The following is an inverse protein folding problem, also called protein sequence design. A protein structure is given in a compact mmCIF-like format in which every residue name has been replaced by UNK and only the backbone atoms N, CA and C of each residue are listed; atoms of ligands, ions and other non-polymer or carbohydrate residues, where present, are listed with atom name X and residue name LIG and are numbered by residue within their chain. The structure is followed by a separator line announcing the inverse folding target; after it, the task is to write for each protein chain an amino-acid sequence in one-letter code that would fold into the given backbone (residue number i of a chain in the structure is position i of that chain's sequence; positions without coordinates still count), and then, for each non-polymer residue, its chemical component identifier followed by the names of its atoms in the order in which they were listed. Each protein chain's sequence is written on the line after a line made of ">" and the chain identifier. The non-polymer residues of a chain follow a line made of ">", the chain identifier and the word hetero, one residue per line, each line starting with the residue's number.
data_IF_286080797709
#
_entry.id   IF_286080797709
#
_cell.length_a   1.000
_cell.length_b   1.000
_cell.length_c   1.000
_cell.angle_alpha   90.00
_cell.angle_beta   90.00
_cell.angle_gamma   90.00
#
_symmetry.space_group_name_H-M   'P 1'
#
loop_
_entity.id
_entity.type
_entity.pdbx_description
1 polymer ?
#
# COMPACT_ATOMS: atom_id res chain seq x y z
N UNK A 1 -26.21 18.54 8.29
CA UNK A 1 -25.62 17.55 7.42
C UNK A 1 -25.13 16.21 8.17
N UNK A 2 -25.90 15.53 8.30
CA UNK A 2 -25.70 13.59 9.16
C UNK A 2 -24.08 13.20 8.65
N UNK A 3 -23.40 12.88 9.39
CA UNK A 3 -22.68 12.02 8.98
C UNK A 3 -22.72 10.73 9.35
N UNK A 4 -22.68 9.64 8.17
CA UNK A 4 -23.22 8.37 8.59
C UNK A 4 -22.33 7.43 9.83
N UNK A 5 -23.47 7.03 10.55
CA UNK A 5 -23.42 6.60 11.56
C UNK A 5 -22.33 5.64 11.70
N UNK A 6 -21.21 5.93 12.62
CA UNK A 6 -20.02 4.52 12.27
C UNK A 6 -20.80 3.10 12.48
N UNK A 7 -20.16 2.77 11.55
CA UNK A 7 -20.61 1.18 11.66
C UNK A 7 -20.01 0.58 12.53
N UNK A 8 -21.17 -0.39 13.36
CA UNK A 8 -21.04 -1.45 14.75
C UNK A 8 -19.71 -1.45 14.97
N UNK A 9 -19.17 -1.34 16.20
CA UNK A 9 -19.15 -1.22 17.33
C UNK A 9 -18.57 -2.83 17.52
N UNK A 10 -17.86 -3.28 17.20
CA UNK A 10 -17.56 -4.91 17.55
C UNK A 10 -17.60 -4.65 19.06
N UNK A 11 -18.38 -5.56 19.87
CA UNK A 11 -18.80 -5.04 21.16
C UNK A 11 -17.62 -5.72 21.81
N UNK A 12 -17.12 -5.49 22.07
CA UNK A 12 -15.66 -5.81 23.58
C UNK A 12 -16.13 -6.54 25.01
N UNK A 13 -17.40 -6.46 24.88
CA UNK A 13 -17.75 -7.05 26.37
C UNK A 13 -17.63 -8.17 26.79
N UNK A 14 -17.12 -8.90 25.87
CA UNK A 14 -16.17 -10.14 26.10
C UNK A 14 -15.07 -10.32 26.38
N UNK A 15 -14.20 -9.10 26.61
CA UNK A 15 -12.98 -8.74 27.06
C UNK A 15 -12.61 -8.55 28.19
N UNK A 16 -11.45 -8.56 28.98
CA UNK A 16 -10.95 -8.06 30.26
C UNK A 16 -10.24 -6.74 30.45
N UNK A 17 -10.61 -6.16 31.08
CA UNK A 17 -10.87 -4.47 31.36
C UNK A 17 -9.26 -4.23 30.70
N UNK A 18 -8.20 -4.71 31.30
CA UNK A 18 -6.89 -4.44 30.61
C UNK A 18 -6.99 -3.76 29.03
N UNK A 19 -7.15 -5.17 28.53
CA UNK A 19 -7.65 -5.51 27.01
C UNK A 19 -8.53 -4.62 26.61
N UNK A 20 -9.61 -4.02 26.97
CA UNK A 20 -10.64 -2.98 26.82
C UNK A 20 -9.89 -1.64 26.76
N UNK A 21 -9.13 -1.12 28.11
CA UNK A 21 -8.50 -0.30 28.34
C UNK A 21 -7.46 0.18 26.89
N UNK A 22 -6.52 -0.88 26.79
CA UNK A 22 -5.70 -0.83 25.56
C UNK A 22 -6.23 -0.19 23.88
N UNK A 23 -7.34 -1.08 23.97
CA UNK A 23 -8.04 -1.30 22.71
C UNK A 23 -8.58 0.58 22.32
N UNK A 24 -9.24 1.05 23.84
CA UNK A 24 -10.00 2.20 24.13
C UNK A 24 -8.57 3.39 23.42
N UNK A 25 -7.36 2.63 24.40
CA UNK A 25 -6.08 3.58 23.92
C UNK A 25 -5.88 3.53 22.47
N UNK A 26 -5.64 2.61 21.48
CA UNK A 26 -5.62 2.58 20.35
C UNK A 26 -6.77 3.83 19.71
N UNK A 27 -7.93 3.81 20.23
CA UNK A 27 -8.63 3.97 19.09
C UNK A 27 -9.24 5.68 19.30
N UNK A 28 -8.70 6.01 21.19
CA UNK A 28 -8.73 7.27 21.02
C UNK A 28 -8.13 8.26 20.96
N UNK A 29 -6.67 7.67 21.45
CA UNK A 29 -5.56 8.43 21.88
C UNK A 29 -4.17 8.21 20.23
N UNK A 30 -4.66 7.34 19.98
CA UNK A 30 -3.51 6.70 18.91
C UNK A 30 -4.53 6.74 17.29
N UNK A 31 -5.67 7.22 17.59
CA UNK A 31 -6.87 7.71 16.08
C UNK A 31 -6.50 6.48 15.26
N UNK A 32 -6.14 5.14 15.37
CA UNK A 32 -6.89 4.27 14.88
C UNK A 32 -8.21 3.87 14.32
N UNK A 33 -8.05 3.16 12.97
CA UNK A 33 -9.08 2.89 12.22
C UNK A 33 -10.14 2.23 12.86
N UNK A 34 -11.24 2.04 13.08
CA UNK A 34 -11.73 0.80 13.39
C UNK A 34 -11.57 -0.76 13.31
N UNK A 35 -11.09 -0.82 12.01
CA UNK A 35 -10.76 -1.86 11.09
C UNK A 35 -9.24 -2.68 11.48
N UNK A 36 -8.42 -1.10 12.43
CA UNK A 36 -6.80 -1.93 12.59
C UNK A 36 -7.20 -2.07 14.04
N UNK A 37 -8.43 -1.40 14.73
CA UNK A 37 -8.25 -1.70 15.97
C UNK A 37 -9.55 -3.43 16.48
N UNK A 38 -10.02 -3.58 15.34
CA UNK A 38 -10.52 -4.62 15.00
C UNK A 38 -9.51 -5.70 14.88
N UNK A 39 -8.09 -5.91 14.63
CA UNK A 39 -7.20 -6.66 14.30
C UNK A 39 -6.80 -6.56 15.24
N UNK A 40 -5.99 -5.83 16.12
CA UNK A 40 -5.31 -5.78 17.38
C UNK A 40 -5.91 -6.85 18.33
N UNK A 41 -7.27 -6.76 18.36
CA UNK A 41 -7.90 -7.07 19.22
C UNK A 41 -8.61 -8.87 18.70
N UNK A 42 -8.61 -8.95 17.82
CA UNK A 42 -8.48 -10.43 17.19
C UNK A 42 -7.45 -11.30 17.39
N UNK A 43 -6.00 -10.64 17.31
CA UNK A 43 -4.75 -10.88 17.59
C UNK A 43 -4.36 -11.24 18.83
N UNK A 44 -5.21 -10.44 19.56
CA UNK A 44 -4.80 -10.08 21.18
C UNK A 44 -5.55 -11.12 21.61
N UNK A 45 -7.07 -11.53 21.55
CA UNK A 45 -7.77 -12.51 21.84
C UNK A 45 -7.10 -14.02 21.83
N UNK A 46 -6.70 -13.94 20.16
CA UNK A 46 -6.19 -15.70 19.95
C UNK A 46 -4.39 -15.44 20.70
N UNK A 47 -3.94 -14.68 21.32
CA UNK A 47 -3.07 -14.68 22.18
C UNK A 47 -2.87 -15.01 23.46
N UNK A 48 -3.99 -14.51 24.47
CA UNK A 48 -4.43 -14.62 25.47
C UNK A 48 -5.12 -16.28 25.83
N UNK A 49 -6.10 -16.46 24.70
CA UNK A 49 -6.21 -18.17 24.63
C UNK A 49 -5.60 -19.39 24.66
N UNK A 50 -3.97 -18.69 23.76
CA UNK A 50 -3.06 -19.56 23.67
C UNK A 50 -2.59 -19.67 24.52
N UNK A 51 -1.90 -18.59 25.89
CA UNK A 51 -1.40 -18.14 27.00
C UNK A 51 -2.57 -19.23 28.03
N UNK A 52 -3.43 -19.19 28.10
CA UNK A 52 -4.91 -19.82 28.85
C UNK A 52 -4.22 -21.17 29.11
N UNK A 53 -4.58 -21.88 27.50
CA UNK A 53 -4.74 -23.55 27.44
C UNK A 53 -2.71 -23.48 27.50
N UNK A 54 -1.81 -23.06 27.86
CA UNK A 54 -0.68 -23.30 27.48
C UNK A 54 -0.26 -23.26 29.44
N UNK A 55 -0.79 -22.76 30.04
CA UNK A 55 -0.66 -22.75 31.46
C UNK A 55 -1.56 -23.45 32.34
N UNK A 56 -2.96 -24.20 32.13
CA UNK A 56 -4.04 -24.39 32.62
C UNK A 56 -4.23 -25.69 31.97
N UNK A 57 -4.24 -25.76 30.74
CA UNK A 57 -4.64 -27.04 29.87
C UNK A 57 -3.89 -27.16 29.01
N UNK A 58 -4.33 -28.48 27.88
CA UNK A 58 -2.99 -29.15 26.81
C UNK A 58 -3.34 -27.78 25.52
N UNK A 59 -2.46 -27.40 24.85
CA UNK A 59 -2.78 -26.83 23.84
C UNK A 59 -3.38 -27.58 22.83
N UNK A 60 -4.72 -27.18 22.42
CA UNK A 60 -5.33 -27.66 21.73
C UNK A 60 -6.10 -26.66 20.69
N UNK A 61 -5.49 -26.84 18.75
CA UNK A 61 -6.21 -25.64 18.18
C UNK A 61 -7.69 -25.78 17.93
N UNK A 62 -8.41 -27.15 18.24
CA UNK A 62 -9.56 -27.00 17.61
C UNK A 62 -10.33 -26.03 18.89
N UNK A 63 -10.23 -26.28 19.97
CA UNK A 63 -10.88 -25.92 21.11
C UNK A 63 -10.66 -24.53 21.35
N UNK A 64 -9.17 -23.69 21.26
CA UNK A 64 -8.86 -22.66 21.74
C UNK A 64 -9.30 -21.31 21.02
N UNK A 65 -10.24 -21.74 20.54
CA UNK A 65 -11.41 -20.66 19.49
C UNK A 65 -12.34 -20.63 20.36
N UNK A 66 -13.16 -21.39 21.12
CA UNK A 66 -14.31 -21.63 22.23
C UNK A 66 -13.99 -21.03 23.76
N UNK A 67 -12.69 -21.10 23.99
CA UNK A 67 -12.02 -20.43 25.16
C UNK A 67 -12.95 -18.57 25.62
N UNK A 68 -13.07 -18.45 26.49
CA UNK A 68 -13.71 -17.05 26.84
C UNK A 68 -12.90 -16.38 27.53
N UNK A 69 -12.21 -14.99 27.44
CA UNK A 69 -11.04 -14.26 27.73
C UNK A 69 -11.50 -13.17 28.82
N UNK A 70 -12.72 -13.37 28.77
CA UNK A 70 -13.47 -12.39 29.77
C UNK A 70 -12.77 -12.80 31.23
N UNK A 71 -12.56 -13.68 31.39
CA UNK A 71 -12.29 -14.67 32.74
C UNK A 71 -10.69 -14.43 33.08
N UNK A 72 -10.13 -14.12 31.61
CA UNK A 72 -8.66 -14.49 32.19
C UNK A 72 -8.12 -12.81 32.95
N UNK A 73 -7.28 -13.20 34.26
CA UNK A 73 -7.12 -12.44 35.24
C UNK A 73 -5.94 -12.04 34.35
N UNK A 74 -5.12 -10.58 34.90
CA UNK A 74 -4.29 -10.16 34.75
C UNK A 74 -2.94 -10.87 35.01
N UNK A 75 -2.72 -11.43 36.19
CA UNK A 75 -1.85 -12.08 36.65
C UNK A 75 -1.22 -13.24 35.64
N UNK A 76 -2.27 -13.29 34.71
CA UNK A 76 -1.63 -14.55 33.45
C UNK A 76 -0.95 -13.67 32.36
N UNK A 77 -1.26 -12.36 32.37
CA UNK A 77 -0.62 -11.46 31.35
C UNK A 77 0.89 -11.09 31.87
N UNK A 78 1.20 -10.82 33.03
CA UNK A 78 2.25 -10.41 34.46
C UNK A 78 3.24 -11.84 33.89
N UNK A 79 2.47 -13.09 33.72
CA UNK A 79 3.35 -14.36 33.98
C UNK A 79 4.18 -14.68 32.59
N UNK A 80 3.69 -14.05 31.36
CA UNK A 80 4.19 -14.15 30.24
C UNK A 80 5.88 -13.54 30.24
N UNK A 81 6.69 -14.29 29.63
CA UNK A 81 8.23 -14.56 29.40
C UNK A 81 7.89 -14.17 27.67
N UNK A 82 9.35 -13.68 27.08
CA UNK A 82 9.74 -14.00 26.11
C UNK A 82 10.24 -15.09 25.33
N UNK A 83 9.92 -16.15 25.94
CA UNK A 83 9.60 -17.65 25.36
C UNK A 83 7.87 -18.20 24.87
N UNK A 84 7.35 -17.37 26.01
CA UNK A 84 5.80 -17.68 25.43
C UNK A 84 5.53 -16.93 23.87
N UNK A 85 5.78 -15.65 23.93
CA UNK A 85 5.78 -15.13 22.21
C UNK A 85 6.36 -15.66 21.71
N UNK A 86 7.79 -15.86 21.73
CA UNK A 86 8.17 -17.72 20.54
C UNK A 86 7.10 -18.40 20.60
N UNK A 87 6.90 -19.29 21.65
CA UNK A 87 5.89 -20.46 21.32
C UNK A 87 4.81 -19.98 20.85
N UNK A 88 3.87 -19.02 20.76
CA UNK A 88 2.91 -18.24 19.82
C UNK A 88 3.48 -17.92 18.75
N UNK A 89 4.00 -17.74 18.76
CA UNK A 89 4.67 -16.94 17.11
C UNK A 89 5.18 -18.58 16.07
N UNK A 90 5.52 -19.84 17.17
CA UNK A 90 5.72 -21.19 16.09
C UNK A 90 4.27 -21.70 16.27
N UNK A 91 3.69 -21.44 16.86
CA UNK A 91 1.87 -22.05 16.84
C UNK A 91 1.22 -21.26 15.87
N UNK A 92 1.27 -20.38 15.68
CA UNK A 92 0.63 -19.16 14.64
C UNK A 92 1.24 -19.89 12.92
N UNK A 93 2.23 -19.93 13.41
CA UNK A 93 3.10 -20.61 12.21
C UNK A 93 2.59 -21.93 11.36
N UNK A 94 2.95 -22.71 12.57
CA UNK A 94 2.71 -24.37 12.51
C UNK A 94 1.27 -24.63 12.57
N UNK A 95 0.38 -24.75 13.45
CA UNK A 95 -0.58 -24.91 13.90
C UNK A 95 -1.90 -24.50 13.15
N UNK A 96 -1.71 -23.33 12.54
CA UNK A 96 -2.71 -22.33 12.28
C UNK A 96 -2.35 -22.03 10.83
N UNK A 97 -0.88 -21.99 9.76
CA UNK A 97 -0.46 -22.11 8.91
C UNK A 97 -0.05 -20.47 8.20
N UNK A 98 0.19 -19.76 8.63
CA UNK A 98 0.10 -17.97 9.35
C UNK A 98 1.52 -17.81 8.26
N UNK A 99 0.79 -16.97 7.19
CA UNK A 99 1.85 -16.17 6.46
C UNK A 99 2.90 -15.40 7.36
N UNK A 100 4.21 -15.43 7.07
CA UNK A 100 4.56 -14.56 7.41
C UNK A 100 4.16 -12.99 7.42
N UNK A 101 4.11 -12.12 6.62
CA UNK A 101 2.80 -11.07 7.13
C UNK A 101 1.96 -11.01 8.04
N UNK A 102 0.69 -12.08 8.02
CA UNK A 102 0.08 -12.41 9.48
C UNK A 102 0.76 -12.49 10.96
N UNK A 103 1.71 -13.23 10.80
CA UNK A 103 2.68 -13.16 12.21
C UNK A 103 3.55 -11.95 12.29
N UNK A 104 3.93 -11.53 11.52
CA UNK A 104 4.33 -9.73 11.65
C UNK A 104 3.41 -8.90 12.16
N UNK A 105 2.47 -9.25 11.26
CA UNK A 105 0.88 -8.14 12.21
C UNK A 105 0.49 -8.82 13.70
N UNK A 106 0.42 -9.99 13.62
CA UNK A 106 0.06 -10.33 15.16
C UNK A 106 1.52 -9.54 16.33
N UNK A 107 2.54 -10.18 15.68
CA UNK A 107 3.86 -9.57 16.49
C UNK A 107 3.81 -8.23 16.84
N UNK A 108 3.50 -7.74 15.94
CA UNK A 108 3.18 -5.95 15.88
C UNK A 108 1.94 -5.82 17.15
N UNK A 109 1.07 -6.39 17.06
CA UNK A 109 -0.38 -6.46 18.07
C UNK A 109 0.13 -6.29 19.27
N UNK A 110 1.41 -7.78 19.68
CA UNK A 110 1.63 -8.01 20.68
C UNK A 110 2.45 -6.86 21.63
N UNK A 111 3.65 -6.35 20.64
CA UNK A 111 4.14 -5.44 21.03
C UNK A 111 3.72 -4.37 20.95
N UNK A 112 2.94 -3.55 20.85
CA UNK A 112 1.58 -2.44 20.83
C UNK A 112 0.97 -2.29 22.37
N UNK A 113 0.76 -4.06 22.74
CA UNK A 113 -0.11 -4.27 24.02
C UNK A 113 1.04 -3.94 24.90
N UNK A 114 2.25 -4.90 24.89
CA UNK A 114 3.12 -4.76 26.14
C UNK A 114 4.10 -3.31 26.38
N UNK A 115 4.22 -3.09 25.30
CA UNK A 115 4.46 -1.84 25.06
C UNK A 115 3.36 -0.89 25.72
N UNK A 116 2.22 -0.64 25.95
CA UNK A 116 1.07 -0.04 26.28
C UNK A 116 0.96 -0.06 27.78
N UNK A 117 1.51 -2.17 28.18
CA UNK A 117 1.42 -1.62 29.35
C UNK A 117 2.70 -1.22 30.40
N UNK A 118 3.65 -1.72 29.72
CA UNK A 118 4.90 -0.75 30.35
C UNK A 118 5.21 0.36 30.35
N UNK A 119 5.14 0.85 29.52
CA UNK A 119 5.49 2.70 29.24
C UNK A 119 4.15 3.29 29.21
N UNK A 120 3.18 3.25 29.29
CA UNK A 120 1.93 3.79 29.26
C UNK A 120 1.25 3.96 30.72
N UNK A 121 1.04 2.49 31.10
CA UNK A 121 -0.22 2.04 31.96
C UNK A 121 1.00 1.80 33.59
N UNK A 122 2.39 1.86 33.14
CA UNK A 122 2.93 1.23 34.26
C UNK A 122 2.58 -0.46 34.80
N UNK A 123 1.93 -1.31 34.76
CA UNK A 123 1.25 -2.33 34.91
C UNK A 123 2.85 -3.83 34.63
N UNK A 124 3.33 -3.10 34.00
CA UNK A 124 4.39 -4.46 33.41
C UNK A 124 5.80 -3.78 33.87
N UNK A 125 6.78 -4.37 34.69
CA UNK A 125 8.29 -3.81 34.63
C UNK A 125 8.67 -4.36 33.16
N UNK A 126 8.61 -5.00 33.11
CA UNK A 126 9.43 -5.81 31.57
C UNK A 126 8.24 -5.77 30.71
N UNK A 127 8.56 -5.58 28.96
CA UNK A 127 8.33 -6.30 28.15
C UNK A 127 8.94 -7.22 27.45
N UNK A 128 7.93 -8.53 27.57
CA UNK A 128 8.95 -9.82 26.87
C UNK A 128 8.85 -9.70 25.19
N UNK A 129 8.33 -8.83 24.72
CA UNK A 129 8.39 -8.58 23.24
C UNK A 129 9.76 -7.30 22.52
N UNK A 130 10.55 -6.99 23.59
CA UNK A 130 11.47 -6.10 23.37
C UNK A 130 12.56 -6.46 22.46
N UNK A 131 13.11 -7.77 22.73
CA UNK A 131 14.16 -8.11 21.69
C UNK A 131 13.47 -9.27 20.83
N UNK A 132 12.49 -9.46 20.28
CA UNK A 132 12.13 -10.09 19.14
C UNK A 132 11.98 -9.45 18.19
N UNK A 133 12.66 -9.85 16.95
CA UNK A 133 12.44 -9.24 15.77
C UNK A 133 11.55 -9.95 14.78
N UNK A 134 11.07 -8.93 14.03
CA UNK A 134 10.08 -9.14 13.31
C UNK A 134 10.50 -10.46 11.79
N UNK A 135 9.32 -11.00 11.66
CA UNK A 135 9.82 -12.60 11.02
C UNK A 135 10.15 -11.95 9.52
N UNK A 136 11.36 -12.56 9.31
CA UNK A 136 12.05 -12.02 7.98
C UNK A 136 10.86 -12.12 6.83
N UNK A 137 10.26 -11.63 5.85
CA UNK A 137 9.69 -11.48 4.74
C UNK A 137 10.93 -11.09 3.50
N UNK A 138 10.97 -12.06 3.01
CA UNK A 138 11.56 -11.80 1.39
C UNK A 138 11.09 -11.27 0.56
N UNK A 139 11.64 -9.86 0.41
CA UNK A 139 11.53 -8.80 -0.46
C UNK A 139 11.30 -9.25 -1.60
N UNK A 140 10.26 -9.80 -1.92
CA UNK A 140 9.85 -9.62 -3.29
C UNK A 140 9.37 -8.88 -3.75
N UNK A 141 9.74 -8.62 -5.52
CA UNK A 141 10.10 -7.13 -6.27
C UNK A 141 7.87 -7.55 -6.96
N UNK A 142 7.88 -6.25 -6.86
CA UNK A 142 6.36 -6.04 -7.31
C UNK A 142 5.57 -6.52 -7.97
N UNK A 143 5.34 -7.16 -8.27
CA UNK A 143 4.53 -7.40 -9.64
C UNK A 143 3.71 -6.35 -9.93
N UNK A 144 3.56 -5.85 -11.13
CA UNK A 144 2.89 -4.77 -12.10
C UNK A 144 2.34 -5.19 -13.37
N UNK A 145 1.94 -4.70 -14.08
CA UNK A 145 1.23 -5.44 -15.14
C UNK A 145 2.19 -4.13 -16.20
N UNK A 146 2.63 -4.66 -17.34
CA UNK A 146 3.37 -3.93 -18.45
C UNK A 146 2.33 -2.79 -18.98
N UNK A 147 2.74 -2.22 -19.62
CA UNK A 147 1.79 -1.57 -20.92
C UNK A 147 0.72 -2.20 -21.60
N UNK A 148 1.16 -3.02 -22.25
CA UNK A 148 0.85 -4.11 -23.37
C UNK A 148 -0.49 -4.29 -22.29
N UNK A 149 -0.35 -5.06 -21.49
CA UNK A 149 -1.23 -5.77 -20.38
C UNK A 149 -2.30 -5.16 -19.33
N UNK A 150 -1.90 -3.59 -19.58
CA UNK A 150 -2.85 -2.35 -18.69
C UNK A 150 -3.59 -2.23 -19.94
N UNK A 151 -3.23 -2.23 -21.09
CA UNK A 151 -3.65 -1.86 -22.22
C UNK A 151 -4.98 -2.58 -22.71
N UNK A 152 -4.54 -3.93 -22.70
CA UNK A 152 -5.70 -5.36 -22.52
C UNK A 152 -6.72 -5.26 -21.30
N UNK A 153 -6.18 -5.01 -20.51
CA UNK A 153 -7.43 -4.91 -19.16
C UNK A 153 -8.06 -3.62 -19.41
N UNK A 154 -7.67 -3.09 -19.97
CA UNK A 154 -8.95 -1.88 -20.67
C UNK A 154 -9.44 -2.31 -21.47
N UNK A 155 -9.65 -2.84 -22.38
CA UNK A 155 -9.98 -3.39 -23.63
C UNK A 155 -11.11 -4.40 -22.91
N UNK A 156 -10.51 -5.14 -22.28
CA UNK A 156 -11.84 -6.37 -21.61
C UNK A 156 -12.61 -5.94 -20.72
N UNK A 157 -12.85 -4.57 -20.35
CA UNK A 157 -13.82 -4.08 -19.51
C UNK A 157 -14.95 -4.31 -20.62
N UNK A 158 -15.54 -5.44 -21.02
CA UNK A 158 -16.50 -5.64 -21.47
C UNK A 158 -17.69 -6.21 -20.14
N UNK A 159 -18.69 -5.44 -19.83
CA UNK A 159 -19.18 -5.63 -18.84
C UNK A 159 -21.18 -4.94 -18.60
N UNK A 160 -21.67 -5.34 -17.73
CA UNK A 160 -23.33 -5.33 -17.90
C UNK A 160 -22.66 -2.98 -17.30
N UNK A 161 -22.11 -2.90 -17.30
CA UNK A 161 -21.83 -1.33 -16.71
C UNK A 161 -20.16 -0.95 -17.49
N UNK A 162 -20.42 -0.79 -18.21
CA UNK A 162 -18.98 -0.37 -19.09
C UNK A 162 -18.31 0.87 -18.78
N UNK A 163 -18.99 1.52 -19.41
CA UNK A 163 -18.61 3.17 -18.91
C UNK A 163 -18.04 3.04 -17.31
N UNK A 164 -18.64 2.73 -16.41
CA UNK A 164 -18.25 2.69 -14.91
C UNK A 164 -16.74 1.91 -14.54
N UNK A 165 -17.00 0.86 -15.65
CA UNK A 165 -16.16 -0.54 -14.97
C UNK A 165 -14.57 0.27 -15.69
N UNK A 166 -14.82 0.48 -16.70
CA UNK A 166 -13.61 1.18 -17.64
C UNK A 166 -13.30 2.75 -16.96
N UNK A 167 -14.11 3.38 -15.91
CA UNK A 167 -13.52 4.33 -15.65
C UNK A 167 -12.64 4.04 -14.54
N UNK A 168 -13.41 3.23 -13.56
CA UNK A 168 -12.45 2.47 -12.52
C UNK A 168 -11.00 2.00 -12.60
N UNK A 169 -11.31 1.20 -13.39
CA UNK A 169 -9.76 0.90 -13.98
C UNK A 169 -8.80 1.94 -14.46
N UNK A 170 -9.26 2.58 -15.59
CA UNK A 170 -8.57 3.88 -15.71
C UNK A 170 -7.89 4.75 -15.00
N UNK A 171 -8.74 5.01 -14.16
CA UNK A 171 -8.04 5.63 -13.03
C UNK A 171 -7.44 4.93 -11.63
N UNK A 172 -7.65 3.53 -11.80
CA UNK A 172 -6.14 3.04 -10.91
C UNK A 172 -5.48 3.18 -11.53
N UNK A 173 -5.13 2.67 -13.13
CA UNK A 173 -3.82 2.70 -13.95
C UNK A 173 -3.18 3.72 -13.97
N UNK A 174 -3.92 4.98 -14.06
CA UNK A 174 -3.19 6.29 -14.69
C UNK A 174 -3.27 7.28 -13.25
N UNK A 175 -4.06 6.75 -12.49
CA UNK A 175 -3.82 8.07 -10.80
C UNK A 175 -3.36 7.15 -10.07
N UNK A 176 -3.65 6.03 -9.87
CA UNK A 176 -2.55 5.04 -8.90
C UNK A 176 -3.31 5.21 -7.26
N UNK A 177 -4.51 5.30 -7.63
CA UNK A 177 -5.81 5.85 -6.18
C UNK A 177 -5.49 4.40 -5.22
N UNK A 178 -5.94 4.48 -4.24
CA UNK A 178 -6.54 3.86 -2.93
C UNK A 178 -7.66 3.08 -3.48
N UNK A 179 -8.04 1.87 -3.26
CA UNK A 179 -9.33 1.27 -3.15
C UNK A 179 -10.57 2.33 -2.34
N UNK A 180 -10.15 2.83 -1.36
CA UNK A 180 -10.81 3.57 -0.40
C UNK A 180 -11.43 4.79 -0.84
N UNK A 181 -10.12 5.65 -1.04
CA UNK A 181 -10.17 6.49 -1.96
C UNK A 181 -10.97 6.52 -3.57
N UNK A 182 -10.93 5.81 -4.15
CA UNK A 182 -11.54 5.47 -5.56
C UNK A 182 -13.32 5.56 -4.68
N UNK A 183 -13.73 4.64 -4.18
CA UNK A 183 -14.86 4.08 -3.42
C UNK A 183 -15.49 5.93 -2.96
N UNK A 184 -14.36 6.67 -2.21
CA UNK A 184 -14.96 7.23 -0.72
C UNK A 184 -15.10 9.56 -2.07
N UNK A 185 -14.78 8.97 -3.33
CA UNK A 185 -14.80 10.50 -4.37
C UNK A 185 -16.48 10.29 -4.20
N UNK A 186 -16.91 12.00 -4.41
CA UNK A 186 -17.86 12.39 -4.80
C UNK A 186 -17.72 13.04 -5.53
N UNK A 187 -19.25 13.27 -6.82
CA UNK A 187 -19.58 13.88 -7.89
C UNK A 187 -18.64 15.53 -7.70
N UNK A 188 -19.38 15.71 -6.33
CA UNK A 188 -18.68 17.39 -6.28
C UNK A 188 -17.02 17.55 -5.60
N UNK A 189 -16.62 16.55 -5.99
CA UNK A 189 -15.02 16.01 -5.66
C UNK A 189 -14.30 16.08 -7.01
N UNK A 190 -14.96 16.28 -8.61
CA UNK A 190 -14.40 16.23 -9.28
C UNK A 190 -14.45 17.79 -9.66
N UNK A 191 -13.62 18.43 -10.27
CA UNK A 191 -13.45 19.37 -11.13
C UNK A 191 -12.84 19.17 -12.78
N UNK A 192 -12.14 20.16 -13.43
CA UNK A 192 -12.29 20.05 -14.97
C UNK A 192 -11.32 18.62 -15.19
N UNK A 193 -10.06 19.03 -14.18
CA UNK A 193 -8.87 18.11 -14.79
C UNK A 193 -8.37 17.42 -13.40
N UNK A 194 -8.96 17.46 -12.78
CA UNK A 194 -8.66 17.11 -10.82
C UNK A 194 -9.81 16.79 -10.11
N UNK A 195 -9.26 16.09 -9.73
CA UNK A 195 -10.29 14.72 -7.98
C UNK A 195 -10.03 15.48 -7.21
N UNK A 196 -10.72 16.03 -6.02
CA UNK A 196 -10.07 16.27 -4.60
C UNK A 196 -10.25 14.92 -3.82
N UNK A 197 -9.40 14.37 -2.98
CA UNK A 197 -9.73 13.25 -2.85
C UNK A 197 -9.09 13.10 -0.91
N UNK A 198 -10.18 12.38 0.17
CA UNK A 198 -9.38 12.58 1.26
C UNK A 198 -9.14 11.21 1.31
N UNK A 199 -7.36 11.18 1.86
CA UNK A 199 -6.82 9.98 1.94
C UNK A 199 -7.00 9.71 3.46
N UNK A 200 -5.80 8.85 3.99
CA UNK A 200 -5.51 8.09 5.50
C UNK A 200 -5.14 9.40 6.48
N UNK A 201 -6.11 9.10 7.56
CA UNK A 201 -6.03 10.67 8.26
C UNK A 201 -6.55 11.34 8.12
N UNK A 202 -7.97 12.12 7.25
CA UNK A 202 -8.12 12.62 6.97
C UNK A 202 -7.70 14.16 6.10
N UNK A 203 -6.63 13.34 5.18
CA UNK A 203 -5.17 14.36 4.35
C UNK A 203 -5.66 14.58 3.24
N UNK A 204 -6.74 15.67 2.92
CA UNK A 204 -6.88 15.78 1.64
C UNK A 204 -5.23 15.93 0.68
N UNK A 205 -5.67 15.66 -0.59
CA UNK A 205 -4.88 15.61 -1.71
C UNK A 205 -5.36 15.76 -2.73
N UNK A 206 -4.83 16.56 -4.04
CA UNK A 206 -5.33 16.88 -5.40
C UNK A 206 -4.71 15.59 -6.23
N UNK A 207 -5.74 15.22 -7.00
CA UNK A 207 -5.14 13.98 -8.17
C UNK A 207 -5.53 14.42 -9.54
N UNK A 208 -4.33 14.76 -10.25
CA UNK A 208 -4.14 15.88 -11.89
C UNK A 208 -5.05 14.36 -12.57
N UNK A 209 -5.84 14.69 -13.45
CA UNK A 209 -6.36 13.64 -14.18
C UNK A 209 -5.81 13.82 -16.40
N UNK A 210 -5.75 13.08 -16.31
CA UNK A 210 -5.17 13.34 -17.90
C UNK A 210 -6.08 12.88 -18.90
N UNK A 211 -6.23 13.30 -20.37
CA UNK A 211 -7.17 13.22 -21.26
C UNK A 211 -7.96 12.17 -21.36
N UNK A 212 -7.37 11.00 -21.02
CA UNK A 212 -8.16 9.37 -21.05
C UNK A 212 -8.91 9.19 -19.68
N UNK A 213 -8.49 9.53 -18.69
CA UNK A 213 -9.16 9.79 -17.46
C UNK A 213 -10.62 11.19 -17.20
N UNK A 214 -10.50 11.95 -17.96
CA UNK A 214 -11.30 12.84 -18.09
C UNK A 214 -12.43 12.24 -19.13
N UNK A 215 -12.36 12.16 -20.38
CA UNK A 215 -13.13 11.23 -21.51
C UNK A 215 -13.78 9.93 -20.80
N UNK A 216 -13.04 8.89 -19.86
CA UNK A 216 -13.75 7.72 -18.81
C UNK A 216 -14.77 8.56 -18.19
N UNK A 217 -14.66 9.57 -16.93
CA UNK A 217 -15.25 10.28 -16.32
C UNK A 217 -16.64 10.68 -17.71
N UNK A 218 -16.16 11.49 -18.01
CA UNK A 218 -17.75 12.14 -18.71
C UNK A 218 -18.43 11.04 -19.32
N UNK A 219 -18.04 9.64 -20.22
CA UNK A 219 -18.63 8.62 -20.71
C UNK A 219 -19.35 8.10 -19.47
N UNK A 220 -18.56 7.88 -18.57
CA UNK A 220 -19.80 7.48 -16.95
C UNK A 220 -20.76 8.45 -16.69
N UNK A 221 -20.03 9.18 -16.40
CA UNK A 221 -21.60 10.33 -16.03
C UNK A 221 -22.25 10.83 -16.60
N UNK A 222 -22.54 10.48 -18.01
CA UNK A 222 -23.85 10.25 -19.00
C UNK A 222 -24.73 9.14 -18.58
N UNK A 223 -23.70 7.70 -18.32
CA UNK A 223 -24.60 7.15 -18.27
C UNK A 223 -25.16 6.97 -16.38
N UNK A 224 -24.80 6.98 -15.69
CA UNK A 224 -24.55 7.69 -14.67
C UNK A 224 -25.41 8.36 -13.76
N UNK A 225 -26.13 9.15 -14.91
CA UNK A 225 -26.78 10.58 -14.18
C UNK A 225 -28.24 10.00 -14.51
N UNK A 226 -28.56 8.58 -15.96
CA UNK A 226 -29.37 8.34 -16.00
C UNK A 226 -30.16 7.57 -14.99
N UNK A 227 -29.49 6.71 -14.00
CA UNK A 227 -29.33 5.93 -12.66
C UNK A 227 -29.78 6.62 -11.65
N UNK A 228 -29.37 7.90 -11.33
CA UNK A 228 -29.80 8.41 -10.40
C UNK A 228 -28.42 9.45 -10.42
N UNK A 229 -29.81 10.87 -9.87
CA UNK A 229 -29.08 11.95 -9.85
C UNK A 229 -28.16 12.35 -8.46
N UNK A 230 -27.01 13.29 -9.05
CA UNK A 230 -26.10 13.91 -7.55
C UNK A 230 -26.44 14.32 -6.31
N UNK A 231 -28.28 15.02 -6.44
CA UNK A 231 -28.19 15.25 -5.24
C UNK A 231 -29.46 14.09 -4.35
N UNK A 232 -29.30 13.07 -5.19
CA UNK A 232 -30.00 11.94 -4.37
C UNK A 232 -28.76 11.24 -3.79
N UNK A 233 -27.57 10.68 -5.13
CA UNK A 233 -26.60 9.93 -4.40
C UNK A 233 -25.47 10.46 -4.57
N UNK A 234 -24.63 11.29 -4.04
CA UNK A 234 -23.45 12.38 -3.76
C UNK A 234 -22.01 11.61 -4.75
N UNK A 235 -22.30 10.23 -4.40
CA UNK A 235 -20.95 9.08 -4.63
C UNK A 235 -21.02 9.34 -6.30
N UNK A 236 -19.62 9.40 -6.69
CA UNK A 236 -19.18 9.65 -8.01
C UNK A 236 -19.43 7.93 -8.77
N UNK A 237 -19.36 6.73 -8.02
CA UNK A 237 -19.08 5.43 -8.33
C UNK A 237 -20.61 5.17 -7.49
N UNK A 238 -21.75 4.72 -8.39
CA UNK A 238 -22.75 3.68 -8.25
C UNK A 238 -23.08 2.24 -8.14
N UNK A 239 -23.62 1.50 -7.70
CA UNK A 239 -23.82 0.66 -8.38
C UNK A 239 -25.41 0.17 -8.87
N UNK A 240 -25.22 -0.16 -10.14
CA UNK A 240 -26.24 -0.43 -10.59
C UNK A 240 -27.80 -0.74 -10.46
N UNK A 241 -27.41 -2.35 -9.29
CA UNK A 241 -28.57 -2.28 -8.47
C UNK A 241 -29.06 -1.62 -7.36
N UNK A 242 -28.43 -1.08 -6.98
CA UNK A 242 -28.94 -0.47 -5.62
C UNK A 242 -28.80 1.26 -5.49
N UNK A 243 -28.52 1.68 -6.90
CA UNK A 243 -28.09 2.97 -6.89
C UNK A 243 -27.84 3.83 -6.02
N UNK A 244 -27.16 2.93 -4.75
CA UNK A 244 -26.04 3.56 -4.13
C UNK A 244 -24.97 3.32 -4.27
N UNK A 245 -23.72 4.44 -3.43
CA UNK A 245 -22.07 4.10 -3.48
C UNK A 245 -21.91 2.47 -3.68
N UNK A 246 -20.92 2.20 -4.72
CA UNK A 246 -20.13 1.39 -5.02
C UNK A 246 -19.27 0.78 -3.97
N UNK A 247 -19.56 -0.69 -3.67
CA UNK A 247 -18.70 -1.04 -1.91
C UNK A 247 -17.26 -1.21 -2.76
N UNK A 248 -16.39 -1.13 -2.18
CA UNK A 248 -14.82 -1.69 -2.01
C UNK A 248 -14.69 -3.09 -2.90
N UNK A 249 -15.60 -4.20 -2.21
CA UNK A 249 -15.81 -5.88 -2.76
C UNK A 249 -16.36 -5.53 -3.75
N UNK A 250 -17.31 -4.86 -4.54
CA UNK A 250 -17.85 -4.73 -5.83
C UNK A 250 -16.99 -4.60 -6.75
N UNK A 251 -16.26 -3.43 -6.43
CA UNK A 251 -15.13 -2.88 -7.06
C UNK A 251 -13.99 -4.39 -7.43
N UNK A 252 -13.21 -4.43 -5.76
CA UNK A 252 -12.61 -5.77 -6.17
C UNK A 252 -12.85 -7.02 -7.42
N UNK A 253 -14.24 -7.19 -7.14
CA UNK A 253 -15.03 -8.35 -8.04
C UNK A 253 -15.00 -7.86 -9.82
N UNK A 254 -15.21 -6.73 -9.57
CA UNK A 254 -14.99 -5.91 -11.51
C UNK A 254 -13.27 -5.97 -11.54
N UNK A 255 -12.61 -5.65 -11.11
CA UNK A 255 -11.36 -5.75 -10.69
C UNK A 255 -10.86 -6.80 -11.29
N UNK A 256 -11.12 -7.61 -10.77
CA UNK A 256 -10.89 -9.42 -10.69
C UNK A 256 -11.52 -9.91 -12.03
N UNK A 257 -13.27 -9.96 -12.16
CA UNK A 257 -13.66 -9.85 -13.45
C UNK A 257 -12.95 -9.86 -14.80
N UNK A 258 -12.21 -8.30 -14.95
CA UNK A 258 -11.46 -7.61 -15.86
C UNK A 258 -9.81 -8.54 -16.43
N UNK A 259 -9.56 -8.55 -14.91
CA UNK A 259 -8.29 -9.64 -15.10
C UNK A 259 -8.57 -10.75 -15.40
N UNK A 260 -9.18 -10.88 -15.46
CA UNK A 260 -9.94 -12.89 -16.34
C UNK A 260 -9.82 -12.69 -17.64
N UNK A 261 -10.91 -11.79 -17.85
CA UNK A 261 -11.22 -11.03 -19.21
C UNK A 261 -10.49 -11.27 -19.97
N UNK A 262 -9.26 -10.11 -19.39
CA UNK A 262 -7.83 -10.22 -20.27
C UNK A 262 -6.86 -11.43 -20.22
N UNK A 263 -7.29 -12.59 -19.48
CA UNK A 263 -6.28 -13.48 -19.40
C UNK A 263 -5.31 -13.49 -18.50
N UNK A 264 -5.46 -12.47 -17.33
CA UNK A 264 -4.48 -11.79 -16.14
C UNK A 264 -4.62 -12.94 -15.02
N UNK A 265 -5.58 -13.83 -15.07
CA UNK A 265 -5.93 -14.84 -13.71
C UNK A 265 -4.82 -15.20 -13.11
N UNK A 266 -4.81 -15.32 -11.89
CA UNK A 266 -3.98 -16.44 -11.08
C UNK A 266 -2.57 -16.14 -10.95
N UNK A 267 -2.61 -14.38 -11.59
CA UNK A 267 -1.08 -14.23 -11.63
C UNK A 267 -0.29 -12.46 -10.27
N UNK A 268 -1.93 -13.04 -9.33
CA UNK A 268 -1.84 -12.38 -8.01
C UNK A 268 -2.38 -10.56 -8.18
N UNK A 269 -2.66 -10.59 -9.57
CA UNK A 269 -2.94 -8.82 -9.67
C UNK A 269 -4.34 -8.73 -8.76
N UNK A 270 -4.17 -7.33 -8.13
CA UNK A 270 -5.09 -6.86 -7.35
C UNK A 270 -5.55 -5.32 -7.84
N UNK A 271 -6.55 -4.98 -7.12
CA UNK A 271 -6.24 -3.10 -6.88
C UNK A 271 -4.73 -2.76 -6.17
N UNK A 272 -4.78 -3.20 -5.28
CA UNK A 272 -3.49 -2.83 -5.33
C UNK A 272 -2.30 -2.59 -5.59
N UNK A 273 -2.18 -3.81 -6.70
CA UNK A 273 -1.13 -3.87 -7.83
C UNK A 273 -1.68 -3.18 -8.84
N UNK A 274 -2.93 -2.56 -9.49
CA UNK A 274 -2.94 -1.71 -10.30
C UNK A 274 -2.26 -0.51 -10.23
N UNK A 275 -2.81 -0.13 -8.48
CA UNK A 275 -1.56 1.00 -8.51
C UNK A 275 -0.29 1.29 -8.41
N UNK A 276 0.40 -0.13 -8.15
CA UNK A 276 1.13 -0.28 -7.95
C UNK A 276 2.21 -0.22 -9.86
N UNK A 277 0.94 -0.64 -10.40
CA UNK A 277 1.33 -0.86 -11.82
C UNK A 277 1.53 1.30 -12.51
N UNK A 278 0.00 2.20 -11.81
CA UNK A 278 0.57 3.11 -12.44
C UNK A 278 1.74 3.77 -11.74
N UNK A 279 2.62 3.43 -10.53
CA UNK A 279 3.22 4.37 -9.61
C UNK A 279 4.35 3.64 -11.05
N UNK A 280 4.90 2.34 -11.46
CA UNK A 280 5.34 1.94 -12.25
C UNK A 280 6.26 2.21 -13.41
N UNK A 281 4.52 2.37 -13.88
CA UNK A 281 4.27 3.24 -15.30
C UNK A 281 4.96 4.64 -15.44
N UNK A 282 4.39 5.32 -14.70
CA UNK A 282 4.62 6.86 -14.50
C UNK A 282 6.44 6.92 -13.76
N UNK A 283 6.81 6.32 -13.15
CA UNK A 283 8.50 6.37 -12.90
C UNK A 283 9.24 5.93 -14.22
N UNK A 284 8.70 4.58 -14.74
CA UNK A 284 9.23 4.32 -15.76
C UNK A 284 9.19 5.34 -17.43
N UNK A 285 8.02 6.02 -17.13
CA UNK A 285 8.09 7.14 -18.35
C UNK A 285 8.98 8.50 -18.44
N UNK A 286 9.66 8.60 -17.30
CA UNK A 286 10.78 9.35 -17.02
C UNK A 286 10.27 11.18 -16.91
N UNK A 287 8.82 10.84 -16.83
CA UNK A 287 8.19 12.35 -16.77
C UNK A 287 7.97 12.37 -15.43
N UNK A 288 8.10 11.68 -14.18
CA UNK A 288 8.18 11.66 -12.71
C UNK A 288 9.26 10.84 -11.92
N UNK A 289 10.07 12.52 -10.52
CA UNK A 289 10.87 11.97 -10.48
C UNK A 289 10.36 11.00 -8.97
N UNK A 290 11.53 10.53 -7.81
CA UNK A 290 10.91 10.12 -7.26
C UNK A 290 9.62 10.84 -6.16
N UNK A 291 10.40 12.21 -5.97
CA UNK A 291 9.67 13.00 -5.11
C UNK A 291 8.05 13.35 -5.62
N UNK A 292 7.84 13.51 -6.87
CA UNK A 292 6.59 14.21 -7.80
C UNK A 292 6.03 12.34 -7.21
N UNK A 293 6.39 11.24 -7.96
CA UNK A 293 5.11 10.13 -7.35
C UNK A 293 5.07 9.81 -5.78
N UNK A 294 6.09 10.19 -5.07
CA UNK A 294 5.32 10.34 -4.00
C UNK A 294 4.19 11.23 -3.52
N UNK A 295 4.09 12.22 -4.29
CA UNK A 295 3.25 13.51 -4.29
C UNK A 295 1.90 13.00 -4.84
N UNK A 296 2.59 12.34 -5.54
CA UNK A 296 0.80 11.68 -6.72
C UNK A 296 0.15 10.40 -5.70
N UNK A 297 1.04 9.59 -5.36
CA UNK A 297 0.62 8.35 -4.72
C UNK A 297 0.01 8.37 -3.03
N UNK A 298 0.48 9.83 -2.48
CA UNK A 298 0.21 10.27 -1.47
C UNK A 298 1.01 9.07 -0.07
N UNK A 299 2.40 8.68 -0.21
CA UNK A 299 2.78 8.23 0.32
C UNK A 299 3.67 8.97 1.21
N UNK A 300 3.23 8.85 2.96
CA UNK A 300 3.91 9.31 3.84
C UNK A 300 6.09 9.73 4.12
N UNK A 301 5.75 8.18 3.74
CA UNK A 301 7.52 8.29 3.85
C UNK A 301 8.13 7.68 2.43
N UNK A 302 9.64 8.44 1.73
CA UNK A 302 10.15 8.23 0.64
C UNK A 302 10.30 6.62 0.66
N UNK A 303 10.46 6.02 1.37
CA UNK A 303 10.79 4.39 1.76
C UNK A 303 9.57 3.51 1.03
N UNK A 304 8.28 3.75 0.73
CA UNK A 304 7.18 3.39 0.49
C UNK A 304 7.44 3.49 -1.07
N UNK A 305 7.79 4.22 -1.70
CA UNK A 305 7.90 5.15 -3.40
C UNK A 305 9.69 4.39 -3.88
N UNK A 306 10.32 3.69 -2.81
CA UNK A 306 11.55 3.21 -3.27
C UNK A 306 11.56 1.81 -3.37
N UNK A 307 10.42 1.49 -3.25
CA UNK A 307 10.17 -0.17 -4.28
C UNK A 307 9.89 0.26 -5.77
N UNK A 308 9.89 1.58 -6.10
CA UNK A 308 9.39 1.33 -7.39
C UNK A 308 10.88 1.63 -8.56
N UNK A 309 11.85 2.12 -7.39
CA UNK A 309 13.48 2.81 -8.17
C UNK A 309 14.16 1.03 -8.24
N UNK A 310 13.90 0.22 -8.63
CA UNK A 310 14.54 -0.59 -8.78
C UNK A 310 14.78 -0.45 -10.32
N UNK A 311 15.42 0.36 -10.63
CA UNK A 311 16.60 1.20 -11.54
C UNK A 311 16.56 -0.38 -13.01
N UNK A 312 15.97 -0.10 -14.07
CA UNK A 312 16.43 -0.57 -15.10
C UNK A 312 17.86 -0.79 -15.59
N UNK A 313 18.65 -1.66 -16.14
CA UNK A 313 19.86 -1.28 -16.44
C UNK A 313 20.09 -0.43 -17.38
N UNK A 314 19.23 -0.17 -18.37
CA UNK A 314 18.76 0.61 -19.45
C UNK A 314 19.07 2.32 -18.44
N UNK A 315 18.54 2.42 -17.42
CA UNK A 315 18.18 3.61 -16.80
C UNK A 315 19.60 4.24 -15.94
N UNK A 316 20.69 3.78 -14.91
CA UNK A 316 21.52 3.33 -15.14
C UNK A 316 22.24 4.02 -15.91
N UNK A 317 22.13 3.10 -17.52
CA UNK A 317 22.98 3.50 -18.55
C UNK A 317 23.33 4.56 -18.87
N UNK A 318 22.00 5.24 -18.91
CA UNK A 318 21.02 6.53 -19.29
C UNK A 318 21.88 7.43 -18.68
N UNK A 319 21.74 7.35 -17.28
CA UNK A 319 22.53 8.28 -16.10
C UNK A 319 23.65 8.34 -15.90
N UNK A 320 24.82 7.11 -16.43
CA UNK A 320 26.16 7.26 -16.57
C UNK A 320 26.16 7.80 -17.66
N UNK A 321 25.66 7.93 -18.83
CA UNK A 321 26.40 8.47 -19.97
C UNK A 321 25.79 9.87 -20.55
N UNK A 322 24.91 10.39 -18.90
CA UNK A 322 24.24 11.66 -19.16
C UNK A 322 24.89 12.24 -18.18
N UNK A 323 26.19 11.67 -17.70
CA UNK A 323 26.85 13.05 -16.41
C UNK A 323 27.50 13.82 -17.38
N UNK A 324 27.70 14.86 -16.77
CA UNK A 324 27.84 16.13 -16.98
C UNK A 324 29.99 15.71 -17.42
N UNK A 325 30.25 15.22 -16.89
CA UNK A 325 32.17 14.88 -17.36
C UNK A 325 31.77 13.61 -18.73
N UNK A 326 30.83 13.47 -18.85
CA UNK A 326 30.82 12.22 -19.96
C UNK A 326 31.33 12.95 -21.23
N UNK A 327 31.70 14.16 -21.38
CA UNK A 327 31.93 14.91 -22.16
C UNK A 327 33.68 15.06 -22.60
N UNK A 328 33.78 14.87 -21.57
CA UNK A 328 35.18 15.76 -20.24
C UNK A 328 36.21 14.84 -21.06
N UNK A 329 36.35 16.07 -22.56
CA UNK A 329 37.95 14.74 -22.94
C UNK A 329 39.29 15.01 -22.93
N UNK A 330 40.05 14.38 -21.95
CA UNK A 330 41.31 14.54 -21.41
C UNK A 330 41.89 14.82 -22.46
N UNK A 331 42.45 16.87 -21.91
CA UNK A 331 43.55 17.45 -22.70
C UNK A 331 44.84 16.73 -23.21
N UNK A 332 44.66 17.04 -24.35
CA UNK A 332 46.23 16.30 -24.99
C UNK A 332 47.29 16.58 -24.46
N UNK A 333 48.66 15.71 -23.98
CA UNK A 333 49.30 16.04 -23.10
C UNK A 333 50.33 17.49 -24.09
N UNK A 334 50.14 18.66 -23.42
CA UNK A 334 51.29 19.95 -24.07
C UNK A 334 52.38 19.51 -24.19
N UNK A 335 53.32 18.39 -23.81
CA UNK A 335 54.23 18.29 -23.98
C UNK A 335 54.25 17.56 -25.71
N UNK A 336 52.83 17.03 -26.39
CA UNK A 336 53.34 16.32 -27.27
C UNK A 336 52.54 16.97 -28.64
N UNK A 337 52.46 18.27 -28.01
CA UNK A 337 52.17 19.57 -28.97
C UNK A 337 53.90 20.14 -29.53
N UNK A 338 54.42 20.33 -28.27
CA UNK A 338 55.72 20.89 -28.31
C UNK A 338 56.41 19.96 -29.37
N UNK A 339 56.64 18.82 -29.70
CA UNK A 339 57.16 17.94 -30.46
C UNK A 339 57.35 17.94 -31.33
N UNK A 340 55.64 18.02 -31.71
CA UNK A 340 55.38 17.74 -33.23
C UNK A 340 55.19 19.62 -34.07
N UNK A 341 55.38 20.57 -33.37
CA UNK A 341 55.90 21.98 -33.68
C UNK A 341 57.11 22.04 -34.05
N UNK A 342 58.34 21.29 -33.39
CA UNK A 342 59.58 21.96 -33.58
C UNK A 342 59.99 20.97 -35.24
N UNK A 343 59.32 19.44 -34.91
CA UNK A 343 59.37 19.03 -36.17
C UNK A 343 58.94 19.23 -37.62
N UNK A 344 57.88 20.59 -37.60
CA UNK A 344 57.34 21.16 -38.59
C UNK A 344 58.44 22.12 -39.46
N UNK A 345 59.41 22.76 -38.50
CA UNK A 345 60.34 24.04 -39.00
C UNK A 345 61.22 23.80 -39.27
N UNK A 346 61.99 22.01 -39.89
CA UNK A 346 63.01 22.34 -40.25
C UNK A 346 63.12 21.84 -41.54
N UNK A 347 61.90 22.04 -42.69
CA UNK A 347 61.67 21.74 -44.30
C UNK A 347 61.22 22.70 -44.97
N UNK A 348 61.53 23.46 -44.56
CA UNK A 348 61.65 24.87 -45.50
C UNK A 348 62.98 26.26 -45.55
N UNK A 349 63.81 25.72 -45.92
CA UNK A 349 65.38 26.12 -46.41
C UNK A 349 66.22 25.15 -47.38
N UNK A 350 65.58 24.77 -48.23
CA UNK A 350 66.52 24.55 -49.64
C UNK A 350 65.85 24.71 -51.19
N UNK A 351 65.58 25.58 -51.38
CA UNK A 351 65.35 26.04 -53.08
C UNK A 351 65.78 27.75 -53.47
N UNK A 352 66.52 28.21 -53.26
CA UNK A 352 67.04 29.30 -54.29
C UNK A 352 68.86 29.09 -54.34
N UNK A 353 68.73 28.39 -55.86
CA UNK A 353 69.97 29.01 -57.14
C UNK A 353 69.24 27.67 -58.00
#
# INVERSE_FOLDING_TARGET
>A
MAHPKPTIYSDFSDCPDFLKDFITYQRTIKGLSPRSVEAYYTDLKLFLRYIYQKRFEKIDNELIDSIDISKIDFELVKSVKQSDILDFMYFVMDARGNSVNARSRKLSSLRGFFKYLTKKVNLLQDNPCENIELPANKKRLPKYLSLEQSMELLRSTDTDFRSRDYCIIMLFLSCGMRLSELVGIDVLDLQKDKIRIIGKGNKERTVYLNDGCISAIDDYMTERNKIVSPEVEPALFVSKRTKKRISPRRVEQIVTGCLQKAGLSGQGFSTHKLRHTAATLLYRSGNADMLALKEILGHEHVSTTEIYTHISDEAIEKAAKGSPLARFKKAKNPQKVAVDAMNCSDKDDDLSD
#
